data_IF_366330810223
#
_entry.id   IF_366330810223
#
_cell.length_a   1.000
_cell.length_b   1.000
_cell.length_c   1.000
_cell.angle_alpha   90.00
_cell.angle_beta   90.00
_cell.angle_gamma   90.00
#
_symmetry.space_group_name_H-M   'P 1'
#
loop_
_entity.id
_entity.type
_entity.pdbx_description
1 polymer ?
#
# COMPACT_ATOMS: atom_id res chain seq x y z
N UNK A 1 10.31 3.10 11.45
CA UNK A 1 11.85 3.05 11.25
C UNK A 1 12.46 2.67 12.20
N UNK A 2 12.16 2.97 13.28
CA UNK A 2 12.55 2.95 14.73
C UNK A 2 12.56 1.36 15.01
N UNK A 3 11.87 0.42 14.21
CA UNK A 3 11.62 -0.80 15.25
C UNK A 3 12.54 -1.74 14.12
N UNK A 4 13.23 -1.35 12.55
CA UNK A 4 14.23 -1.93 11.70
C UNK A 4 15.57 -1.31 12.01
N UNK A 5 16.84 -2.12 12.47
CA UNK A 5 18.22 -1.63 12.13
C UNK A 5 18.52 -1.42 10.80
N UNK A 6 17.95 -2.03 9.94
CA UNK A 6 18.20 -2.22 8.54
C UNK A 6 17.87 -0.48 8.06
N UNK A 7 16.82 -0.07 8.58
CA UNK A 7 16.51 1.61 8.22
C UNK A 7 17.05 2.49 9.09
N UNK A 8 18.32 1.98 9.84
CA UNK A 8 18.86 3.24 11.08
C UNK A 8 19.75 3.95 10.00
N UNK A 9 20.66 5.12 10.76
CA UNK A 9 21.23 5.88 9.92
C UNK A 9 23.11 5.25 10.23
N UNK A 10 23.61 4.76 9.31
CA UNK A 10 24.90 4.27 9.61
C UNK A 10 25.48 5.70 9.98
N UNK A 11 25.54 6.77 9.74
CA UNK A 11 26.38 7.93 9.68
C UNK A 11 25.36 8.75 10.44
N UNK A 12 25.52 10.07 10.84
CA UNK A 12 25.58 11.54 11.25
C UNK A 12 24.34 12.24 10.84
N UNK A 13 22.92 12.35 10.75
CA UNK A 13 22.09 13.19 9.59
C UNK A 13 22.36 11.58 7.97
N UNK A 14 22.56 10.36 8.03
CA UNK A 14 22.40 9.32 7.15
C UNK A 14 21.08 8.61 6.87
N UNK A 15 20.66 8.28 5.93
CA UNK A 15 19.80 7.63 5.28
C UNK A 15 20.16 6.62 4.69
N UNK A 16 19.45 5.36 5.41
CA UNK A 16 19.77 3.94 3.47
C UNK A 16 19.00 4.54 2.73
N UNK A 17 17.55 5.17 2.82
CA UNK A 17 16.65 5.07 2.16
C UNK A 17 16.97 6.01 0.97
N UNK A 18 16.70 5.11 -0.63
CA UNK A 18 17.32 5.85 -1.87
C UNK A 18 16.13 6.37 -2.13
N UNK A 19 15.15 5.63 -2.21
CA UNK A 19 13.85 6.29 -3.01
C UNK A 19 12.62 5.86 -2.10
N UNK A 20 11.44 6.55 -1.98
CA UNK A 20 10.06 6.10 -1.45
C UNK A 20 9.07 6.54 -2.90
N UNK A 21 8.30 5.36 -2.97
CA UNK A 21 7.35 5.46 -3.97
C UNK A 21 5.96 5.44 -3.43
N UNK A 22 4.98 6.68 -3.60
CA UNK A 22 3.83 6.81 -2.67
C UNK A 22 2.55 5.96 -3.41
N UNK A 23 1.89 5.14 -3.09
CA UNK A 23 0.69 4.41 -3.53
C UNK A 23 -0.55 5.25 -3.02
N UNK A 24 -0.65 5.96 -2.73
CA UNK A 24 -1.61 6.73 -2.24
C UNK A 24 -0.88 8.26 -1.71
N UNK A 25 -2.56 8.98 -1.34
CA UNK A 25 -2.05 10.56 -0.22
C UNK A 25 -2.92 10.42 1.09
N UNK A 26 -3.04 9.13 1.41
CA UNK A 26 -3.52 9.14 2.88
C UNK A 26 -3.10 9.32 4.20
N UNK A 27 -3.08 9.52 5.06
CA UNK A 27 -2.19 10.12 5.96
C UNK A 27 -0.99 9.41 6.47
N UNK A 28 -1.69 8.09 6.95
CA UNK A 28 -0.94 6.75 6.70
C UNK A 28 0.01 6.31 6.31
N UNK A 29 0.18 6.57 4.50
CA UNK A 29 1.02 6.54 3.61
C UNK A 29 2.20 7.68 3.60
N UNK A 30 1.24 8.74 3.78
CA UNK A 30 2.75 9.96 3.29
C UNK A 30 3.38 10.70 4.96
N UNK A 31 2.19 10.60 5.86
CA UNK A 31 2.92 11.72 6.93
C UNK A 31 4.23 10.96 7.69
N UNK A 32 4.98 9.54 7.20
CA UNK A 32 6.18 9.09 7.38
C UNK A 32 7.22 9.99 6.89
N UNK A 33 6.81 10.88 5.37
CA UNK A 33 7.84 11.65 4.68
C UNK A 33 8.17 12.95 5.95
N UNK A 34 7.41 13.38 6.76
CA UNK A 34 7.69 14.13 7.90
C UNK A 34 8.92 13.93 8.84
N UNK A 35 9.24 12.54 9.11
CA UNK A 35 10.65 12.29 9.48
C UNK A 35 11.77 12.14 8.87
N UNK A 36 11.46 12.09 7.40
CA UNK A 36 12.83 11.79 6.36
C UNK A 36 13.12 13.61 6.23
N UNK A 37 12.54 14.63 6.71
CA UNK A 37 13.31 16.21 7.07
C UNK A 37 14.35 16.59 7.15
N UNK A 38 15.24 15.53 7.32
CA UNK A 38 16.84 16.09 8.08
C UNK A 38 17.83 16.07 6.86
N UNK A 39 17.47 16.52 5.80
CA UNK A 39 18.00 17.26 5.03
C UNK A 39 19.32 15.90 4.35
N UNK A 40 18.49 14.85 4.15
CA UNK A 40 19.54 13.69 3.66
C UNK A 40 19.16 13.28 2.24
N UNK A 41 19.69 12.77 1.27
CA UNK A 41 19.29 12.84 -0.35
C UNK A 41 18.37 11.35 -0.32
N UNK A 42 17.57 11.78 -0.74
CA UNK A 42 16.53 10.94 -1.46
C UNK A 42 15.30 10.92 -2.60
N UNK A 43 14.94 10.44 -3.09
CA UNK A 43 13.96 10.79 -4.26
C UNK A 43 12.46 9.94 -4.10
N UNK A 44 11.65 11.33 -4.49
CA UNK A 44 9.87 10.57 -4.03
C UNK A 44 9.62 10.46 -5.36
N UNK A 45 8.93 9.03 -5.77
CA UNK A 45 7.96 9.11 -6.94
C UNK A 45 6.93 8.99 -6.75
N UNK A 46 6.02 9.62 -7.32
CA UNK A 46 3.94 9.87 -6.67
C UNK A 46 3.68 9.91 -8.55
N UNK A 47 2.78 9.82 -8.04
CA UNK A 47 1.39 10.28 -9.72
C UNK A 47 1.41 11.92 -9.57
N UNK A 48 1.03 12.47 -10.40
CA UNK A 48 0.63 13.63 -10.44
C UNK A 48 -0.33 14.26 -9.39
N UNK A 49 -1.23 13.42 -9.50
CA UNK A 49 -2.42 13.52 -8.65
C UNK A 49 -2.07 13.34 -6.89
N UNK A 50 -0.77 12.60 -6.49
CA UNK A 50 -0.81 12.36 -4.82
C UNK A 50 0.05 13.75 -5.03
N UNK A 51 1.07 14.45 -5.64
CA UNK A 51 2.27 15.06 -5.59
C UNK A 51 1.65 16.19 -5.97
N UNK A 52 0.40 16.48 -6.43
CA UNK A 52 -0.36 17.50 -6.08
C UNK A 52 -0.89 17.72 -4.90
N UNK A 53 -1.65 16.56 -4.39
CA UNK A 53 -2.07 16.51 -2.84
C UNK A 53 -1.24 17.23 -2.05
N UNK A 54 0.41 16.71 -1.82
CA UNK A 54 0.91 16.68 -0.99
C UNK A 54 1.51 18.14 -1.03
N UNK A 55 1.83 18.77 -2.55
CA UNK A 55 1.69 20.29 -2.52
C UNK A 55 0.92 21.28 -2.20
N UNK A 56 -0.67 20.90 -2.25
CA UNK A 56 -1.18 21.64 -1.50
C UNK A 56 -1.25 21.09 0.36
N UNK A 57 -0.67 20.68 0.99
CA UNK A 57 -0.34 20.90 2.29
C UNK A 57 0.93 21.11 2.18
N UNK A 58 0.85 22.43 3.42
CA UNK A 58 2.21 23.27 3.42
C UNK A 58 3.42 22.58 4.46
N UNK A 59 3.06 21.53 5.11
CA UNK A 59 3.43 20.96 6.16
C UNK A 59 4.67 19.94 5.56
N UNK A 60 4.62 19.48 4.11
CA UNK A 60 5.23 18.97 3.39
C UNK A 60 6.48 20.02 2.90
N UNK A 61 6.53 21.38 2.85
CA UNK A 61 7.31 22.07 2.46
C UNK A 61 8.75 22.08 3.19
N UNK A 62 8.34 21.14 4.19
CA UNK A 62 10.01 20.74 5.08
C UNK A 62 10.84 19.82 4.45
N UNK A 63 10.34 19.39 3.72
CA UNK A 63 11.34 18.50 2.59
C UNK A 63 11.98 19.26 1.77
N UNK A 64 13.28 19.92 1.84
CA UNK A 64 13.95 20.58 1.24
C UNK A 64 14.07 20.60 -0.15
N UNK A 65 14.05 20.59 -1.13
CA UNK A 65 14.42 20.45 -2.98
C UNK A 65 15.43 20.22 -2.97
N UNK A 66 16.80 20.74 -2.02
CA UNK A 66 18.43 20.94 -2.44
C UNK A 66 18.19 19.11 -2.38
N UNK A 67 17.48 18.26 -1.50
CA UNK A 67 18.13 17.29 -0.99
C UNK A 67 16.75 16.23 -1.71
N UNK A 68 15.61 16.78 -1.81
CA UNK A 68 14.82 15.53 -1.97
C UNK A 68 14.11 16.17 -3.61
N UNK A 69 14.02 15.26 -4.51
CA UNK A 69 13.77 15.54 -5.56
C UNK A 69 12.72 14.52 -5.92
N UNK A 70 11.80 15.02 -6.30
CA UNK A 70 10.17 14.79 -6.98
C UNK A 70 10.19 13.96 -8.43
N UNK A 71 9.94 12.83 -8.55
CA UNK A 71 9.79 12.13 -10.17
C UNK A 71 8.20 11.88 -10.49
N UNK A 72 7.70 12.26 -11.16
CA UNK A 72 6.89 11.91 -11.96
C UNK A 72 6.80 10.07 -12.15
N UNK A 73 5.29 9.13 -12.04
CA UNK A 73 5.05 7.97 -11.83
C UNK A 73 3.76 8.50 -12.72
N UNK A 74 3.75 7.53 -14.04
CA UNK A 74 2.84 7.89 -15.27
C UNK A 74 2.17 6.14 -14.76
N UNK A 75 0.43 6.00 -15.47
CA UNK A 75 0.06 4.71 -15.67
C UNK A 75 0.51 3.90 -16.50
N UNK A 76 1.05 3.14 -16.39
CA UNK A 76 1.25 2.29 -17.34
C UNK A 76 3.14 1.98 -17.95
N UNK A 77 3.56 3.48 -17.02
CA UNK A 77 4.73 3.69 -17.41
C UNK A 77 5.84 2.61 -16.61
N UNK A 78 6.91 1.68 -16.92
CA UNK A 78 7.94 1.30 -16.55
C UNK A 78 8.98 2.43 -16.35
N UNK A 79 9.75 1.97 -15.33
CA UNK A 79 11.24 3.08 -14.62
C UNK A 79 11.83 2.29 -14.24
N UNK A 80 13.36 2.69 -13.75
CA UNK A 80 14.17 1.93 -12.80
C UNK A 80 14.39 3.01 -11.70
N UNK A 81 14.37 2.12 -10.41
CA UNK A 81 14.47 3.14 -9.40
C UNK A 81 15.45 2.00 -8.47
N UNK A 82 16.64 2.21 -7.60
CA UNK A 82 17.46 1.92 -7.18
C UNK A 82 18.25 0.17 -7.66
N UNK A 83 17.94 0.29 -8.62
CA UNK A 83 18.14 -1.08 -9.07
C UNK A 83 17.30 -2.24 -9.70
N UNK A 84 15.92 -1.38 -9.43
CA UNK A 84 14.81 -2.42 -9.79
C UNK A 84 13.98 -1.90 -10.65
N UNK A 85 13.55 -2.78 -11.54
CA UNK A 85 12.22 -2.21 -12.73
C UNK A 85 10.95 -1.88 -11.73
N UNK A 86 10.05 -1.07 -12.26
CA UNK A 86 8.82 -0.95 -11.51
C UNK A 86 8.23 -0.10 -12.16
N UNK A 87 6.97 -1.00 -12.50
CA UNK A 87 5.46 -1.11 -13.38
C UNK A 87 4.12 -0.15 -12.39
N UNK A 88 3.78 0.67 -12.60
CA UNK A 88 2.60 1.43 -12.43
C UNK A 88 1.24 1.30 -13.24
N UNK A 89 0.23 0.86 -11.86
CA UNK A 89 -1.09 0.69 -12.52
C UNK A 89 -2.11 1.27 -11.21
N UNK A 90 -3.29 1.74 -12.26
CA UNK A 90 -4.17 2.01 -10.99
C UNK A 90 -5.25 1.28 -10.60
N UNK A 91 -5.33 1.15 -9.28
CA UNK A 91 -6.04 0.36 -8.59
C UNK A 91 -7.75 0.90 -8.05
N UNK A 92 -9.00 0.53 -8.20
CA UNK A 92 -10.06 1.00 -7.33
C UNK A 92 -10.05 1.17 -6.16
N UNK A 93 -9.88 2.30 -5.91
CA UNK A 93 -9.65 3.38 -4.91
C UNK A 93 -10.69 4.56 -4.81
N UNK A 94 -10.42 5.26 -3.76
CA UNK A 94 -10.69 6.73 -3.42
C UNK A 94 -9.65 7.99 -3.65
N UNK A 95 -10.13 9.10 -2.95
CA UNK A 95 -9.31 10.16 -2.96
C UNK A 95 -9.04 10.03 -1.27
N UNK A 96 -7.72 10.49 -0.91
CA UNK A 96 -7.59 11.13 0.75
C UNK A 96 -8.56 11.41 1.23
N UNK A 97 -8.50 10.89 2.79
CA UNK A 97 -9.94 11.34 3.53
C UNK A 97 -10.24 12.69 3.76
N UNK A 98 -9.27 13.80 3.66
CA UNK A 98 -9.14 15.06 3.77
C UNK A 98 -9.11 15.89 2.58
N UNK A 99 -9.76 15.12 1.44
CA UNK A 99 -10.33 15.23 -0.04
C UNK A 99 -11.51 15.53 -0.10
N UNK A 100 -12.02 14.45 0.45
CA UNK A 100 -13.78 14.03 0.13
C UNK A 100 -14.42 15.15 0.33
N UNK A 101 -15.17 15.08 -1.00
CA UNK A 101 -16.67 16.02 -1.27
C UNK A 101 -17.75 15.26 -0.56
N UNK A 102 -18.65 16.07 -0.70
CA UNK A 102 -19.89 15.74 -0.49
C UNK A 102 -20.36 14.12 -1.08
N UNK A 103 -19.62 14.00 -2.06
CA UNK A 103 -19.69 13.04 -3.27
C UNK A 103 -18.64 12.32 -2.94
N UNK A 104 -18.99 10.91 -2.77
CA UNK A 104 -17.06 10.12 -2.22
C UNK A 104 -17.63 8.49 -3.55
N UNK A 105 -16.91 8.55 -4.76
CA UNK A 105 -16.56 7.68 -4.96
C UNK A 105 -15.10 6.56 -4.58
N UNK A 106 -16.01 5.66 -4.44
CA UNK A 106 -14.42 4.63 -3.08
C UNK A 106 -14.18 3.53 -4.31
N UNK A 107 -14.39 3.37 -5.47
CA UNK A 107 -14.20 2.40 -6.66
C UNK A 107 -13.66 2.73 -7.85
N UNK A 108 -12.65 4.02 -7.73
CA UNK A 108 -12.56 5.36 -9.19
C UNK A 108 -11.03 4.30 -9.45
N UNK A 109 -10.97 4.23 -10.93
CA UNK A 109 -9.25 3.77 -11.62
C UNK A 109 -8.89 4.90 -11.86
N UNK A 110 -7.86 5.80 -10.25
CA UNK A 110 -7.71 7.00 -10.96
C UNK A 110 -6.04 6.26 -10.69
N UNK A 111 -5.43 8.07 -10.67
CA UNK A 111 -4.03 8.27 -10.24
C UNK A 111 -3.76 8.20 -9.00
N UNK A 112 -4.66 8.39 -8.34
CA UNK A 112 -4.77 8.41 -6.39
C UNK A 112 -4.59 7.42 -5.68
N UNK A 113 -5.12 6.46 -6.25
CA UNK A 113 -5.20 4.96 -5.64
C UNK A 113 -4.19 4.09 -6.80
N UNK A 114 -2.86 3.64 -6.41
CA UNK A 114 -1.98 2.81 -7.12
C UNK A 114 -1.57 1.85 -6.64
N UNK A 115 -1.07 0.52 -7.62
CA UNK A 115 -0.70 -0.71 -7.44
C UNK A 115 1.22 -0.30 -8.12
N UNK A 116 1.82 -1.11 -7.34
CA UNK A 116 2.90 -1.46 -8.27
C UNK A 116 3.65 -3.01 -8.58
N UNK A 117 3.85 -2.91 -9.83
CA UNK A 117 5.37 -4.34 -10.40
C UNK A 117 6.36 -3.96 -9.94
N UNK A 118 7.11 -4.70 -9.35
CA UNK A 118 8.40 -4.50 -8.56
C UNK A 118 9.23 -5.77 -9.66
N UNK A 119 10.26 -5.48 -9.96
CA UNK A 119 11.17 -6.56 -10.55
C UNK A 119 12.73 -6.10 -10.54
N UNK A 120 13.41 -7.38 -9.82
CA UNK A 120 15.04 -7.42 -10.06
C UNK A 120 15.57 -7.91 -11.56
N UNK A 121 14.31 -8.05 -12.66
CA UNK A 121 14.86 -9.46 -13.74
C UNK A 121 14.67 -10.88 -13.35
N UNK A 122 14.46 -11.12 -11.67
CA UNK A 122 14.74 -12.64 -11.80
C UNK A 122 12.87 -12.67 -11.21
N UNK A 123 12.77 -12.17 -9.85
CA UNK A 123 11.22 -12.10 -9.53
C UNK A 123 10.64 -11.16 -9.29
N UNK A 124 9.00 -11.00 -9.03
CA UNK A 124 8.44 -9.75 -9.59
C UNK A 124 7.70 -10.27 -8.19
N UNK A 125 7.06 -8.47 -7.76
CA UNK A 125 6.33 -8.18 -6.26
C UNK A 125 5.08 -6.99 -7.13
N UNK A 126 3.72 -7.71 -6.71
CA UNK A 126 2.74 -7.18 -7.16
C UNK A 126 2.88 -6.38 -5.36
N UNK A 127 2.68 -5.06 -5.69
CA UNK A 127 2.49 -4.52 -3.98
C UNK A 127 1.10 -3.34 -4.24
N UNK A 128 0.10 -3.89 -3.18
CA UNK A 128 -1.02 -3.13 -3.39
C UNK A 128 -1.91 -3.19 -2.09
N UNK A 129 -1.31 -2.14 -1.38
CA UNK A 129 -1.96 -1.74 0.06
C UNK A 129 -3.13 -0.99 0.35
N UNK A 130 -3.83 -1.03 -0.82
CA UNK A 130 -5.37 -0.44 -0.44
C UNK A 130 -6.14 -0.46 -2.15
N UNK A 131 -7.33 -1.52 -1.67
CA UNK A 131 -8.16 -1.62 -3.02
C UNK A 131 -9.47 -1.71 -2.72
N UNK A 132 -10.17 -1.21 -3.55
CA UNK A 132 -11.76 -1.46 -3.12
C UNK A 132 -12.46 -2.40 -3.98
N UNK A 133 -11.99 -2.82 -4.82
CA UNK A 133 -12.34 -4.14 -5.69
C UNK A 133 -11.47 -4.93 -6.63
N UNK A 134 -11.19 -5.86 -6.65
CA UNK A 134 -10.70 -6.88 -7.09
C UNK A 134 -10.98 -6.68 -8.80
N UNK A 135 -10.29 -6.57 -9.54
CA UNK A 135 -10.59 -6.64 -11.37
C UNK A 135 -9.90 -7.58 -11.88
N UNK A 136 -10.31 -7.90 -13.32
CA UNK A 136 -9.76 -8.84 -13.82
C UNK A 136 -8.42 -8.37 -14.18
N UNK A 137 -8.01 -7.43 -14.63
CA UNK A 137 -6.68 -6.69 -15.12
C UNK A 137 -5.66 -6.68 -13.33
N UNK A 138 -6.32 -6.89 -12.31
CA UNK A 138 -5.50 -7.00 -11.32
C UNK A 138 -5.39 -8.77 -10.95
N UNK A 139 -6.23 -9.18 -11.12
CA UNK A 139 -6.19 -10.98 -11.63
C UNK A 139 -4.93 -11.29 -11.86
N UNK A 140 -4.93 -11.04 -13.48
CA UNK A 140 -4.03 -11.25 -14.20
C UNK A 140 -2.65 -10.41 -13.74
N UNK A 141 -2.09 -9.52 -13.12
CA UNK A 141 -1.12 -8.77 -12.73
C UNK A 141 -1.21 -10.02 -11.25
N UNK A 142 -2.06 -10.35 -10.37
CA UNK A 142 -1.29 -11.31 -9.21
C UNK A 142 -0.77 -12.32 -10.41
N UNK A 143 -1.60 -13.33 -10.65
CA UNK A 143 -1.24 -14.11 -11.58
C UNK A 143 0.25 -14.77 -11.96
N UNK A 144 0.66 -13.42 -12.38
CA UNK A 144 1.84 -12.86 -12.59
C UNK A 144 2.92 -12.75 -11.42
N UNK A 145 2.56 -11.88 -10.63
CA UNK A 145 3.89 -12.11 -9.84
C UNK A 145 4.23 -13.34 -8.99
N UNK A 146 5.77 -13.22 -8.58
CA UNK A 146 5.79 -14.65 -7.75
C UNK A 146 5.85 -14.62 -6.52
N UNK A 147 5.17 -13.11 -6.06
CA UNK A 147 4.98 -12.33 -4.44
C UNK A 147 4.02 -11.81 -4.91
N UNK A 148 2.46 -11.28 -4.44
CA UNK A 148 1.81 -10.28 -4.23
C UNK A 148 1.32 -10.13 -2.41
N UNK A 149 1.37 -8.61 -2.22
CA UNK A 149 1.41 -8.38 -1.27
C UNK A 149 0.10 -6.86 -1.55
N UNK A 150 -1.15 -7.42 -0.31
CA UNK A 150 -2.29 -7.16 -0.73
C UNK A 150 -3.01 -6.74 0.66
N UNK A 151 -4.03 -5.58 0.17
CA UNK A 151 -4.40 -5.34 1.02
C UNK A 151 -5.36 -5.91 2.25
N UNK A 152 -5.12 -5.87 3.41
CA UNK A 152 -5.71 -6.79 4.06
C UNK A 152 -6.20 -5.92 5.45
N UNK A 153 -6.67 -4.78 5.43
CA UNK A 153 -7.18 -3.35 5.83
C UNK A 153 -8.58 -4.04 6.78
N UNK A 154 -9.50 -4.57 6.31
CA UNK A 154 -10.69 -5.03 6.85
C UNK A 154 -11.19 -6.95 6.90
N UNK A 155 -11.02 -7.29 8.01
CA UNK A 155 -11.99 -8.75 7.83
C UNK A 155 -13.16 -8.35 7.23
N UNK A 156 -14.04 -7.61 7.26
CA UNK A 156 -15.81 -7.57 6.85
C UNK A 156 -16.16 -6.16 7.12
N UNK A 157 -16.69 -5.78 5.88
CA UNK A 157 -17.04 -4.49 5.97
C UNK A 157 -17.95 -3.89 6.81
N UNK A 158 -18.36 -4.23 7.98
CA UNK A 158 -18.75 -3.50 8.86
C UNK A 158 -18.16 -4.11 10.16
N UNK A 159 -16.44 -3.46 9.92
CA UNK A 159 -15.35 -4.01 11.12
C UNK A 159 -15.44 -3.09 12.06
N UNK A 160 -15.39 -1.57 11.40
CA UNK A 160 -15.24 -0.67 12.22
C UNK A 160 -16.62 0.01 13.11
N UNK A 161 -17.86 -0.22 12.15
CA UNK A 161 -18.97 -0.15 13.46
C UNK A 161 -19.17 -1.17 14.65
N UNK A 162 -18.96 -2.30 14.07
CA UNK A 162 -18.90 -3.68 14.88
C UNK A 162 -18.25 -3.41 16.16
N UNK A 163 -16.94 -2.70 15.82
CA UNK A 163 -15.77 -2.59 16.88
C UNK A 163 -15.93 -1.27 17.90
N UNK A 164 -16.77 -0.02 17.30
CA UNK A 164 -17.14 1.20 18.03
C UNK A 164 -15.93 1.89 18.01
N UNK A 165 -15.20 1.74 16.76
CA UNK A 165 -14.15 2.27 15.93
C UNK A 165 -13.78 3.55 14.69
N UNK A 166 -15.91 3.59 14.65
CA UNK A 166 -15.97 4.21 13.73
C UNK A 166 -17.02 4.09 13.11
N UNK A 167 -17.54 4.95 12.13
CA UNK A 167 -18.98 4.80 11.47
C UNK A 167 -18.50 3.93 9.82
N UNK A 168 -17.56 4.51 9.48
CA UNK A 168 -17.57 4.11 7.83
C UNK A 168 -17.32 2.78 8.13
N UNK A 169 -17.49 2.01 6.83
CA UNK A 169 -17.14 0.27 6.49
C UNK A 169 -16.03 0.46 5.46
N UNK A 170 -15.54 -1.06 5.56
CA UNK A 170 -14.50 -0.97 4.41
C UNK A 170 -14.68 -0.26 3.18
N UNK A 171 -15.60 -0.76 2.77
CA UNK A 171 -15.91 -0.29 1.00
C UNK A 171 -15.73 1.52 1.51
N UNK A 172 -16.51 1.80 2.32
CA UNK A 172 -16.90 3.48 2.18
C UNK A 172 -14.77 3.82 2.78
N UNK A 173 -14.25 3.06 3.14
CA UNK A 173 -12.84 4.05 3.23
C UNK A 173 -12.11 3.52 2.47
N UNK A 174 -12.58 2.61 0.76
CA UNK A 174 -11.86 2.09 0.00
C UNK A 174 -10.73 0.58 0.01
N UNK A 175 -11.72 0.10 1.12
CA UNK A 175 -11.09 -1.10 1.12
C UNK A 175 -11.67 -2.23 0.93
N UNK A 176 -11.42 -3.50 0.07
CA UNK A 176 -12.28 -4.89 0.08
C UNK A 176 -12.09 -5.54 0.77
N UNK A 177 -13.23 -6.19 1.86
CA UNK A 177 -13.17 -6.65 3.17
C UNK A 177 -12.48 -8.23 2.58
N UNK A 178 -11.71 -8.80 3.37
CA UNK A 178 -10.75 -9.79 3.29
C UNK A 178 -11.85 -11.48 3.50
N UNK A 179 -13.12 -11.44 4.47
CA UNK A 179 -14.31 -12.29 4.22
C UNK A 179 -15.33 -12.54 3.48
N UNK A 180 -16.22 -13.32 2.90
CA UNK A 180 -17.25 -13.40 2.56
C UNK A 180 -17.30 -13.61 1.21
N UNK A 181 -18.28 -13.79 0.13
CA UNK A 181 -18.26 -14.24 -1.06
C UNK A 181 -17.44 -12.94 -1.87
N UNK A 182 -17.96 -12.05 -1.68
CA UNK A 182 -17.05 -10.87 -2.41
C UNK A 182 -15.74 -10.07 -1.80
N UNK A 183 -15.40 -11.50 -0.80
CA UNK A 183 -14.22 -10.71 -0.17
C UNK A 183 -12.99 -11.39 -0.71
N UNK A 184 -11.47 -11.06 -0.53
CA UNK A 184 -10.58 -11.15 -1.24
C UNK A 184 -10.13 -12.50 -1.33
N UNK A 185 -10.40 -13.14 -0.26
CA UNK A 185 -9.84 -14.54 -0.12
C UNK A 185 -10.87 -15.18 -1.18
N UNK A 186 -12.04 -14.77 -1.32
CA UNK A 186 -12.45 -15.60 -2.29
C UNK A 186 -12.39 -15.14 -3.56
N UNK A 187 -12.49 -13.90 -3.95
CA UNK A 187 -11.93 -13.35 -5.02
C UNK A 187 -11.03 -13.88 -6.00
N UNK A 188 -10.02 -13.95 -5.28
CA UNK A 188 -8.45 -14.26 -5.22
C UNK A 188 -8.22 -15.73 -4.99
N UNK A 189 -8.90 -16.07 -4.95
CA UNK A 189 -8.88 -17.96 -4.47
C UNK A 189 -8.15 -18.56 -5.94
N UNK A 190 -7.10 -19.58 -5.60
CA UNK A 190 -6.51 -20.16 -6.93
C UNK A 190 -5.44 -19.17 -7.95
N UNK A 191 -5.02 -18.08 -6.84
CA UNK A 191 -3.84 -17.58 -7.83
C UNK A 191 -2.80 -18.45 -7.14
N UNK A 192 -1.83 -18.31 -8.55
CA UNK A 192 0.02 -18.75 -7.90
C UNK A 192 0.49 -17.97 -7.45
N UNK A 193 1.75 -18.41 -6.61
CA UNK A 193 2.61 -17.37 -6.23
C UNK A 193 2.64 -17.24 -4.65
N UNK A 194 3.18 -16.83 -3.94
CA UNK A 194 3.65 -16.32 -2.86
C UNK A 194 2.31 -14.89 -2.50
N UNK A 195 1.34 -15.33 -1.37
CA UNK A 195 0.88 -14.16 -1.42
C UNK A 195 0.01 -14.15 0.45
N UNK A 196 0.27 -12.38 0.11
CA UNK A 196 0.09 -12.06 2.18
C UNK A 196 -0.48 -10.63 2.44
N UNK A 197 -1.42 -10.58 3.19
CA UNK A 197 -1.99 -9.28 3.85
C UNK A 197 -1.04 -8.59 4.14
N UNK A 198 -1.43 -7.45 3.79
CA UNK A 198 -0.03 -6.11 4.37
C UNK A 198 -1.43 -4.98 4.96
N UNK A 199 -0.83 -3.40 5.16
CA UNK A 199 -1.69 -2.77 5.86
C UNK A 199 -3.62 -3.36 6.70
N UNK A 200 -2.58 -3.87 7.99
CA UNK A 200 -4.30 -4.64 8.17
C UNK A 200 -4.34 -3.24 9.32
N UNK A 201 -5.32 -3.23 9.41
CA UNK A 201 -5.81 -2.43 10.64
C UNK A 201 -5.98 -2.98 12.18
N UNK A 202 -5.82 -2.45 13.29
CA UNK A 202 -5.88 -2.77 14.16
C UNK A 202 -7.15 -3.52 14.92
N UNK A 203 -8.23 -3.39 14.34
CA UNK A 203 -9.71 -3.56 14.29
C UNK A 203 -9.78 -5.33 13.79
N UNK A 204 -8.80 -5.62 12.75
CA UNK A 204 -9.06 -6.70 12.35
C UNK A 204 -8.35 -8.25 12.94
N UNK A 205 -9.46 -9.30 13.12
CA UNK A 205 -9.14 -10.11 14.30
C UNK A 205 -8.17 -11.40 13.87
N UNK A 206 -7.47 -11.05 11.99
CA UNK A 206 -6.48 -11.84 11.70
C UNK A 206 -5.01 -11.35 11.93
N UNK A 207 -5.15 -10.24 12.94
CA UNK A 207 -3.45 -9.85 13.75
C UNK A 207 -3.56 -10.92 15.12
N UNK A 208 -4.59 -11.40 15.75
CA UNK A 208 -4.51 -12.35 17.04
C UNK A 208 -4.50 -13.85 16.93
N UNK A 209 -3.32 -14.01 17.12
CA UNK A 209 -3.00 -15.51 16.81
C UNK A 209 -4.08 -15.98 17.05
N UNK A 210 -4.77 -16.47 18.00
CA UNK A 210 -5.93 -17.71 17.50
C UNK A 210 -7.04 -17.53 17.06
N UNK A 211 -7.20 -16.35 16.54
CA UNK A 211 -8.55 -16.12 15.95
C UNK A 211 -8.88 -17.17 15.08
N UNK A 212 -10.10 -17.68 15.04
CA UNK A 212 -10.72 -18.31 13.95
C UNK A 212 -10.33 -17.68 12.17
N UNK A 213 -10.43 -16.22 12.38
CA UNK A 213 -10.34 -15.35 11.11
C UNK A 213 -8.53 -15.84 10.45
N UNK A 214 -7.66 -15.51 11.62
CA UNK A 214 -6.46 -15.69 11.22
C UNK A 214 -6.32 -17.19 10.36
N UNK A 215 -6.60 -18.18 11.36
CA UNK A 215 -6.83 -19.43 10.96
C UNK A 215 -7.18 -20.02 8.95
N UNK A 216 -8.25 -19.02 8.56
CA UNK A 216 -9.25 -19.37 7.71
C UNK A 216 -7.98 -18.58 6.65
N UNK A 217 -7.49 -17.35 6.69
CA UNK A 217 -6.61 -16.54 6.41
C UNK A 217 -5.18 -17.75 5.36
N UNK A 218 -4.97 -18.09 6.78
CA UNK A 218 -3.45 -19.25 6.64
C UNK A 218 -3.91 -20.47 5.46
N UNK A 219 -4.96 -21.06 5.65
CA UNK A 219 -6.16 -22.38 5.22
C UNK A 219 -6.17 -21.95 3.60
N UNK A 220 -6.45 -20.53 3.52
CA UNK A 220 -6.54 -20.82 2.11
C UNK A 220 -5.55 -20.32 1.70
N UNK A 221 -3.71 -20.46 2.13
CA UNK A 221 -2.47 -20.32 1.78
C UNK A 221 -2.05 -18.79 1.87
N UNK A 222 -2.46 -17.71 2.15
CA UNK A 222 -2.01 -16.44 2.52
C UNK A 222 -1.53 -16.24 3.91
N UNK A 223 -0.52 -15.32 3.78
CA UNK A 223 0.33 -14.85 4.86
C UNK A 223 -0.19 -13.81 5.81
N UNK A 224 0.36 -13.73 6.53
CA UNK A 224 0.13 -12.25 7.58
C UNK A 224 1.39 -11.32 7.78
N UNK A 225 1.10 -10.48 6.69
CA UNK A 225 2.68 -9.63 7.59
C UNK A 225 2.60 -9.50 8.44
N UNK A 226 3.70 -8.54 9.47
CA UNK A 226 4.47 -8.22 10.70
C UNK A 226 5.10 -7.18 10.18
N UNK A 227 6.13 -6.23 11.21
CA UNK A 227 6.76 -5.67 10.60
C UNK A 227 8.29 -6.28 11.14
N UNK A 228 9.32 -6.19 9.96
CA UNK A 228 10.22 -6.77 10.02
C UNK A 228 10.44 -8.25 9.55
N UNK A 229 9.24 -8.61 8.98
CA UNK A 229 8.94 -9.83 7.79
C UNK A 229 9.79 -9.78 6.33
N UNK A 230 10.67 -10.56 6.54
CA UNK A 230 11.55 -10.66 5.11
C UNK A 230 10.66 -11.66 4.17
N UNK A 231 10.51 -11.26 2.71
CA UNK A 231 10.48 -12.62 1.89
C UNK A 231 11.64 -12.66 1.03
N UNK A 232 11.89 -14.12 0.58
CA UNK A 232 12.56 -14.02 -0.38
C UNK A 232 12.23 -14.97 -1.61
N UNK A 233 11.87 -14.52 -2.52
CA UNK A 233 11.58 -15.18 -3.66
C UNK A 233 12.67 -15.32 -5.06
#
# INVERSE_FOLDING_TARGET
MHANSALHPKEMRGTPLKAVLLTNGDVDHIAGLLVLREKTAFEIFATPDITRTLAQNPIFGVLDPDFVRWNPMKLGQKFSVAGLEVEVFSVPGKVPLYLEGDEVITDAETETTIGLMVSDGRASLAYVPGCARVTTALKERFASADLTLFDGTVWQNAEMPKMGAGMKTGLRMGHLPISGPDGSLAQLEGLSGRRAYIHINNTNPILQPDSPERQSVIEAGWEICADGMEFIV
#
